data_IF_071874937784
#
_entry.id   IF_071874937784
#
_cell.length_a   1.000
_cell.length_b   1.000
_cell.length_c   1.000
_cell.angle_alpha   90.00
_cell.angle_beta   90.00
_cell.angle_gamma   90.00
#
_symmetry.space_group_name_H-M   'P 1'
#
loop_
_entity.id
_entity.type
_entity.pdbx_description
1 polymer ?
#
# COMPACT_ATOMS: atom_id res chain seq x y z
N UNK A 1 -20.85 -10.74 -21.69
CA UNK A 1 -19.87 -10.82 -21.28
C UNK A 1 -18.42 -10.46 -22.29
N UNK A 2 -18.75 -11.43 -23.36
CA UNK A 2 -17.46 -12.00 -24.53
C UNK A 2 -17.62 -10.67 -25.66
N UNK A 3 -18.82 -10.06 -26.09
CA UNK A 3 -18.55 -8.87 -27.07
C UNK A 3 -18.02 -7.70 -26.29
N UNK A 4 -18.24 -7.41 -25.34
CA UNK A 4 -17.90 -6.15 -24.73
C UNK A 4 -16.15 -6.19 -24.00
N UNK A 5 -15.52 -7.21 -23.40
CA UNK A 5 -14.85 -7.38 -23.44
C UNK A 5 -13.34 -7.80 -24.72
N UNK A 6 -14.22 -7.95 -26.02
CA UNK A 6 -13.41 -7.95 -27.24
C UNK A 6 -13.79 -6.64 -27.84
N UNK A 7 -13.65 -5.72 -27.36
CA UNK A 7 -14.58 -4.09 -28.04
C UNK A 7 -13.27 -3.20 -27.03
N UNK A 8 -13.09 -3.76 -25.76
CA UNK A 8 -12.39 -2.95 -24.60
C UNK A 8 -10.75 -3.53 -25.19
N UNK A 9 -10.75 -4.35 -25.58
CA UNK A 9 -9.41 -4.92 -25.76
C UNK A 9 -9.14 -4.85 -27.06
N UNK A 10 -9.53 -4.27 -27.94
CA UNK A 10 -9.55 -3.82 -29.52
C UNK A 10 -9.34 -2.03 -29.41
N UNK A 11 -9.80 -1.70 -28.78
CA UNK A 11 -9.89 -0.36 -28.27
C UNK A 11 -8.10 0.05 -27.68
N UNK A 12 -8.47 -0.51 -26.68
CA UNK A 12 -6.41 -0.93 -26.26
C UNK A 12 -5.86 -1.15 -27.41
N UNK A 13 -5.74 -1.86 -27.84
CA UNK A 13 -4.82 -2.56 -28.65
C UNK A 13 -4.46 -1.52 -29.87
N UNK A 14 -5.56 -0.58 -30.17
CA UNK A 14 -5.61 0.61 -31.33
C UNK A 14 -4.92 1.70 -30.78
N UNK A 15 -5.46 1.86 -29.72
CA UNK A 15 -4.87 3.54 -28.65
C UNK A 15 -3.43 3.07 -27.83
N UNK A 16 -3.15 2.04 -27.48
CA UNK A 16 -1.91 1.73 -26.45
C UNK A 16 -0.68 1.43 -27.40
N UNK A 17 -0.92 0.22 -28.45
CA UNK A 17 -0.43 -0.42 -28.81
C UNK A 17 0.39 -0.01 -30.63
N UNK A 18 -0.29 0.98 -30.69
CA UNK A 18 -0.14 1.78 -32.40
C UNK A 18 0.90 2.79 -31.79
N UNK A 19 0.36 3.53 -30.18
CA UNK A 19 1.39 4.57 -29.83
C UNK A 19 2.71 4.42 -29.50
N UNK A 20 2.85 3.00 -29.00
CA UNK A 20 3.50 2.26 -28.41
C UNK A 20 4.39 1.81 -29.56
N UNK A 21 4.09 1.22 -30.84
CA UNK A 21 5.14 0.60 -31.44
C UNK A 21 5.74 2.15 -32.77
N UNK A 22 5.19 3.34 -32.31
CA UNK A 22 5.54 4.61 -32.96
C UNK A 22 6.44 5.39 -32.06
N UNK A 23 6.07 5.60 -30.66
CA UNK A 23 7.35 5.90 -29.34
C UNK A 23 8.63 5.11 -29.82
N UNK A 24 7.82 4.05 -29.44
CA UNK A 24 9.23 2.93 -29.30
C UNK A 24 10.10 2.79 -30.64
N UNK A 25 10.14 3.37 -31.83
CA UNK A 25 10.60 3.67 -32.69
C UNK A 25 11.50 4.26 -32.94
N UNK A 26 11.11 5.57 -31.64
CA UNK A 26 11.88 6.93 -31.99
C UNK A 26 12.81 6.71 -30.40
N UNK A 27 12.62 5.98 -29.85
CA UNK A 27 13.11 5.73 -29.07
C UNK A 27 14.57 4.63 -29.82
N UNK A 28 14.63 3.62 -30.48
CA UNK A 28 15.70 3.45 -30.98
C UNK A 28 16.65 4.20 -31.57
N UNK A 29 15.85 5.58 -32.13
CA UNK A 29 17.01 6.56 -32.69
C UNK A 29 17.16 7.10 -31.71
N UNK A 30 17.41 7.36 -30.28
CA UNK A 30 17.84 8.20 -29.23
C UNK A 30 19.04 8.20 -29.54
N UNK A 31 19.95 9.42 -29.65
CA UNK A 31 21.19 8.90 -29.73
C UNK A 31 22.11 8.79 -28.21
N UNK A 32 21.81 7.78 -28.04
CA UNK A 32 22.54 7.26 -26.78
C UNK A 32 23.72 5.98 -27.36
N UNK A 33 25.01 6.53 -26.82
CA UNK A 33 26.36 5.91 -26.89
C UNK A 33 26.18 4.44 -26.11
N UNK A 34 25.50 4.04 -25.24
CA UNK A 34 24.88 3.08 -24.53
C UNK A 34 24.02 2.12 -25.11
N UNK A 35 23.04 2.53 -26.03
CA UNK A 35 21.47 1.96 -26.61
C UNK A 35 22.34 1.66 -28.05
N UNK A 36 22.80 2.12 -28.47
CA UNK A 36 23.63 2.39 -30.48
C UNK A 36 23.04 0.67 -30.33
N UNK A 37 22.68 0.47 -31.70
CA UNK A 37 22.26 -0.97 -31.31
C UNK A 37 21.30 -1.89 -30.78
N UNK A 38 21.57 -1.47 -29.33
CA UNK A 38 20.90 -2.43 -28.53
C UNK A 38 19.63 -2.99 -28.84
N UNK A 39 18.83 -2.36 -29.33
CA UNK A 39 17.12 -2.46 -29.95
C UNK A 39 17.41 -3.38 -31.09
N UNK A 40 18.26 -2.99 -32.10
CA UNK A 40 18.31 -4.22 -33.36
C UNK A 40 18.78 -5.63 -32.42
N UNK A 41 19.77 -5.64 -32.36
CA UNK A 41 20.47 -6.59 -31.05
C UNK A 41 19.73 -7.66 -30.23
N UNK A 42 18.79 -6.49 -30.16
CA UNK A 42 17.81 -7.68 -28.59
C UNK A 42 16.31 -8.12 -29.83
N UNK A 43 15.83 -7.63 -30.90
CA UNK A 43 15.86 -8.37 -31.52
C UNK A 43 16.23 -9.41 -32.53
N UNK A 44 17.12 -9.54 -32.17
CA UNK A 44 17.87 -10.59 -33.31
C UNK A 44 18.28 -11.86 -32.28
N UNK A 45 18.57 -11.06 -30.83
CA UNK A 45 18.57 -12.11 -29.98
C UNK A 45 17.26 -13.22 -29.24
N UNK A 46 15.74 -12.21 -30.13
CA UNK A 46 14.66 -12.88 -29.54
C UNK A 46 14.19 -13.74 -30.68
N UNK A 47 14.56 -13.55 -32.20
CA UNK A 47 14.25 -14.48 -33.01
C UNK A 47 15.59 -15.73 -33.08
N UNK A 48 16.87 -15.65 -32.56
CA UNK A 48 17.96 -16.53 -32.35
C UNK A 48 16.94 -17.25 -31.25
N UNK A 49 16.49 -16.47 -30.00
CA UNK A 49 15.96 -17.87 -28.87
C UNK A 49 14.95 -18.72 -29.34
N UNK A 50 14.15 -17.78 -30.43
CA UNK A 50 12.77 -18.72 -30.79
C UNK A 50 12.84 -19.80 -31.64
N UNK A 51 14.27 -19.54 -32.33
CA UNK A 51 14.84 -20.90 -33.37
C UNK A 51 15.38 -22.09 -32.62
N UNK A 52 16.02 -21.24 -31.50
CA UNK A 52 17.02 -22.62 -30.38
C UNK A 52 15.64 -22.95 -29.62
N UNK A 53 15.10 -22.53 -29.37
CA UNK A 53 13.99 -23.04 -28.54
C UNK A 53 13.18 -24.39 -29.30
N UNK A 54 13.06 -23.82 -30.63
CA UNK A 54 12.17 -25.07 -31.66
C UNK A 54 13.35 -26.42 -31.67
N UNK A 55 14.60 -25.87 -32.06
CA UNK A 55 15.58 -26.58 -31.81
C UNK A 55 15.98 -27.74 -30.66
N UNK A 56 15.20 -27.32 -29.60
CA UNK A 56 15.53 -27.82 -27.92
C UNK A 56 17.30 -27.42 -27.82
N UNK A 57 17.46 -26.47 -28.26
CA UNK A 57 19.24 -25.83 -27.76
C UNK A 57 19.11 -25.44 -26.01
N UNK A 58 20.06 -25.61 -25.39
CA UNK A 58 20.16 -25.16 -23.90
C UNK A 58 20.51 -23.65 -23.94
N UNK A 59 20.10 -22.70 -23.00
CA UNK A 59 20.16 -21.44 -22.96
C UNK A 59 21.44 -20.80 -23.36
N UNK A 60 22.85 -21.36 -23.11
CA UNK A 60 24.11 -21.47 -23.34
C UNK A 60 24.19 -21.49 -24.85
N UNK A 61 23.98 -22.44 -25.27
CA UNK A 61 23.96 -22.86 -27.06
C UNK A 61 23.33 -21.90 -27.52
N UNK A 62 22.11 -21.00 -27.06
CA UNK A 62 21.33 -20.38 -27.59
C UNK A 62 22.15 -18.82 -27.83
N UNK A 63 22.60 -18.77 -26.04
CA UNK A 63 23.26 -17.22 -26.11
C UNK A 63 24.56 -17.13 -26.66
N UNK A 64 25.88 -18.55 -26.53
CA UNK A 64 27.10 -18.78 -27.60
C UNK A 64 26.76 -18.21 -28.75
N UNK A 65 25.56 -19.04 -29.42
CA UNK A 65 25.08 -19.24 -30.90
C UNK A 65 24.91 -17.57 -31.47
N UNK A 66 24.32 -16.66 -30.60
CA UNK A 66 23.61 -15.12 -30.81
C UNK A 66 24.91 -14.45 -30.85
N UNK A 67 25.95 -14.52 -29.74
CA UNK A 67 27.21 -13.72 -29.20
C UNK A 67 28.11 -13.94 -30.93
N UNK A 68 28.33 -15.42 -31.32
CA UNK A 68 29.14 -15.56 -32.21
C UNK A 68 28.43 -14.91 -33.98
N UNK A 69 27.07 -14.84 -33.98
CA UNK A 69 26.39 -14.73 -35.30
C UNK A 69 26.68 -13.16 -35.94
N UNK A 70 26.26 -12.29 -34.52
CA UNK A 70 25.27 -10.97 -34.52
C UNK A 70 26.61 -9.92 -33.73
N UNK A 71 27.74 -10.60 -33.21
CA UNK A 71 28.25 -9.76 -32.30
C UNK A 71 29.80 -9.86 -32.76
N UNK A 72 30.32 -8.85 -32.08
CA UNK A 72 32.43 -8.54 -32.46
C UNK A 72 32.80 -8.95 -30.82
N UNK A 73 31.84 -9.48 -30.15
CA UNK A 73 32.42 -9.72 -28.37
C UNK A 73 32.73 -10.83 -28.13
N UNK A 74 34.09 -11.21 -27.85
CA UNK A 74 34.38 -12.41 -27.41
C UNK A 74 34.65 -12.89 -26.07
N UNK A 75 34.84 -11.27 -25.70
CA UNK A 75 35.09 -11.87 -23.91
C UNK A 75 33.53 -11.78 -22.89
N UNK A 76 33.67 -12.44 -21.68
CA UNK A 76 32.74 -12.78 -21.12
C UNK A 76 32.25 -11.45 -20.19
N UNK A 77 32.52 -10.49 -20.06
CA UNK A 77 32.26 -9.17 -19.52
C UNK A 77 31.68 -8.17 -20.46
N UNK A 78 32.34 -8.24 -21.91
CA UNK A 78 31.72 -7.62 -22.88
C UNK A 78 29.88 -8.04 -23.24
N UNK A 79 30.16 -9.39 -23.24
CA UNK A 79 29.00 -10.33 -23.50
C UNK A 79 27.87 -10.01 -22.67
N UNK A 80 28.21 -9.74 -21.06
CA UNK A 80 27.11 -9.43 -19.60
C UNK A 80 26.72 -8.75 -19.87
N UNK A 81 27.89 -7.57 -20.31
CA UNK A 81 27.25 -5.81 -20.46
C UNK A 81 26.97 -5.54 -21.11
N UNK A 82 26.66 -6.37 -22.68
CA UNK A 82 25.38 -5.93 -23.31
C UNK A 82 24.12 -6.72 -22.90
N UNK A 83 23.90 -8.11 -22.51
CA UNK A 83 23.27 -8.95 -22.15
C UNK A 83 22.13 -7.69 -20.62
N UNK A 84 22.79 -7.03 -20.00
CA UNK A 84 22.97 -5.99 -19.06
C UNK A 84 22.12 -4.53 -19.66
N UNK A 85 22.26 -4.41 -21.33
CA UNK A 85 21.69 -3.18 -21.50
C UNK A 85 20.40 -4.07 -22.35
N UNK A 86 20.15 -5.06 -22.47
CA UNK A 86 19.31 -5.46 -22.84
C UNK A 86 17.95 -5.34 -22.02
N UNK A 87 18.23 -5.92 -20.72
CA UNK A 87 17.33 -5.91 -19.55
C UNK A 87 17.27 -4.13 -19.02
N UNK A 88 17.76 -3.37 -19.42
CA UNK A 88 18.03 -2.06 -19.36
C UNK A 88 16.82 -1.39 -20.44
N UNK A 89 16.96 -1.88 -21.22
CA UNK A 89 16.20 -1.04 -22.65
C UNK A 89 15.12 -2.12 -22.24
N UNK A 90 14.86 -2.91 -22.49
CA UNK A 90 13.43 -3.79 -21.99
C UNK A 90 12.68 -2.68 -20.78
N UNK A 91 13.48 -2.61 -19.47
CA UNK A 91 12.80 -1.47 -18.63
C UNK A 91 12.60 -0.41 -19.09
N UNK A 92 12.77 0.25 -19.57
CA UNK A 92 12.60 1.52 -20.82
C UNK A 92 11.28 1.33 -21.30
N UNK A 93 11.37 0.08 -22.25
CA UNK A 93 10.14 0.07 -22.97
C UNK A 93 8.82 -0.40 -22.02
N UNK A 94 9.12 -0.90 -20.98
CA UNK A 94 7.83 -1.03 -19.93
C UNK A 94 7.28 -0.06 -19.54
N UNK A 95 8.44 1.04 -19.04
CA UNK A 95 8.04 2.48 -18.47
C UNK A 95 7.18 3.73 -19.75
N UNK A 96 7.58 3.21 -20.59
CA UNK A 96 7.09 3.73 -21.38
C UNK A 96 5.77 3.18 -22.01
N UNK A 97 5.42 1.96 -21.91
CA UNK A 97 4.23 1.03 -21.90
C UNK A 97 2.89 1.42 -21.08
N UNK A 98 3.62 1.66 -19.56
CA UNK A 98 3.37 2.30 -18.56
C UNK A 98 1.89 3.19 -18.25
N UNK A 99 3.46 4.40 -19.07
CA UNK A 99 3.14 5.89 -19.17
C UNK A 99 1.73 6.17 -20.59
N UNK A 100 1.90 5.48 -21.33
CA UNK A 100 0.72 5.16 -22.61
C UNK A 100 -0.22 4.41 -22.03
N UNK A 101 -0.46 3.27 -21.12
CA UNK A 101 -1.28 2.88 -20.59
C UNK A 101 -2.29 4.27 -19.58
N UNK A 102 -1.89 4.77 -18.63
CA UNK A 102 -1.96 5.77 -17.71
C UNK A 102 -2.40 7.22 -19.03
N UNK A 103 -2.04 7.42 -20.06
CA UNK A 103 -2.50 8.44 -20.72
C UNK A 103 -3.64 7.80 -21.39
N UNK A 104 -4.29 6.78 -21.94
CA UNK A 104 -5.41 6.45 -22.47
C UNK A 104 -6.40 5.72 -21.73
N UNK A 105 -5.95 5.94 -20.40
CA UNK A 105 -6.87 5.39 -19.48
C UNK A 105 -8.62 6.18 -19.80
N UNK A 106 -8.58 6.93 -19.77
CA UNK A 106 -10.38 7.75 -20.16
C UNK A 106 -10.76 7.20 -21.30
N UNK A 107 -9.81 6.78 -22.58
CA UNK A 107 -10.31 7.06 -23.60
C UNK A 107 -11.01 5.32 -23.38
N UNK A 108 -9.98 4.07 -23.17
CA UNK A 108 -10.06 3.13 -23.05
C UNK A 108 -11.43 2.14 -21.96
N UNK A 109 -11.58 2.94 -21.16
CA UNK A 109 -12.43 3.09 -19.67
C UNK A 109 -13.83 3.95 -19.60
N UNK A 110 -14.84 3.01 -19.88
CA UNK A 110 -16.04 3.73 -19.70
C UNK A 110 -15.86 4.45 -18.27
N UNK A 111 -15.87 5.54 -18.11
CA UNK A 111 -16.32 6.13 -16.42
C UNK A 111 -17.30 6.76 -15.89
N UNK A 112 -18.47 5.82 -16.83
CA UNK A 112 -19.39 6.09 -16.25
C UNK A 112 -20.40 4.83 -16.66
N UNK A 113 -19.83 3.70 -16.74
CA UNK A 113 -20.11 2.16 -16.94
C UNK A 113 -20.08 1.26 -15.94
N UNK A 114 -20.69 -0.07 -16.18
CA UNK A 114 -20.58 -0.78 -15.18
C UNK A 114 -19.26 -1.35 -14.64
N UNK A 115 -19.17 -1.11 -12.94
CA UNK A 115 -18.49 -1.01 -12.21
C UNK A 115 -17.91 0.36 -11.35
N UNK A 116 -18.97 1.44 -12.15
CA UNK A 116 -18.93 3.04 -11.66
C UNK A 116 -19.69 3.32 -10.51
N UNK A 117 -19.82 4.39 -9.50
CA UNK A 117 -20.87 4.46 -8.34
C UNK A 117 -21.67 5.54 -9.24
N UNK A 118 -21.33 5.98 -10.46
CA UNK A 118 -22.94 6.25 -11.44
C UNK A 118 -23.63 5.34 -11.50
N UNK A 119 -22.89 4.31 -12.36
CA UNK A 119 -23.98 3.16 -12.63
C UNK A 119 -24.71 2.65 -11.25
N UNK A 120 -24.28 2.73 -10.36
CA UNK A 120 -24.85 1.83 -8.83
C UNK A 120 -25.70 2.41 -9.11
N UNK A 121 -25.70 3.91 -8.96
CA UNK A 121 -27.02 4.70 -8.54
C UNK A 121 -28.20 4.51 -9.82
N UNK A 122 -27.65 4.67 -10.79
CA UNK A 122 -28.64 4.53 -11.70
C UNK A 122 -29.40 2.66 -11.76
N UNK A 123 -28.72 1.81 -11.60
CA UNK A 123 -29.16 0.92 -11.35
C UNK A 123 -29.91 0.41 -9.55
N UNK A 124 -29.16 1.18 -9.08
CA UNK A 124 -30.43 1.05 -7.20
C UNK A 124 -31.72 1.81 -7.86
N UNK A 125 -32.22 3.20 -8.90
CA UNK A 125 -32.80 3.70 -8.60
C UNK A 125 -33.85 3.02 -9.67
N UNK A 126 -33.95 2.45 -11.02
CA UNK A 126 -34.08 1.11 -11.86
C UNK A 126 -34.58 0.17 -10.94
N UNK A 127 -34.13 -0.56 -10.21
CA UNK A 127 -34.40 -1.95 -9.85
C UNK A 127 -35.40 -1.20 -8.44
N UNK A 128 -35.51 0.32 -7.67
CA UNK A 128 -36.21 0.28 -6.55
C UNK A 128 -34.98 -0.38 -5.78
N UNK A 129 -33.88 -0.90 -5.13
CA UNK A 129 -33.22 -1.76 -4.33
C UNK A 129 -32.72 -0.52 -3.71
N UNK A 130 -33.25 0.61 -3.00
CA UNK A 130 -32.74 1.61 -2.20
C UNK A 130 -32.19 0.08 -0.69
N UNK A 131 -33.09 0.51 -0.34
CA UNK A 131 -33.34 -0.26 1.15
C UNK A 131 -32.52 -1.90 1.31
N UNK A 132 -32.49 -2.48 0.31
CA UNK A 132 -31.43 -3.62 -0.22
C UNK A 132 -29.47 -2.96 -0.22
N UNK A 133 -29.30 -2.25 -0.93
CA UNK A 133 -28.20 -1.64 -1.13
C UNK A 133 -27.55 -0.86 0.54
N UNK A 134 -28.75 -0.76 1.37
CA UNK A 134 -28.37 0.39 2.42
C UNK A 134 -28.12 -0.79 3.78
N UNK A 135 -29.10 -2.27 3.03
CA UNK A 135 -28.60 -3.30 4.40
C UNK A 135 -27.14 -3.70 3.80
N UNK A 136 -27.37 -3.89 3.06
CA UNK A 136 -25.45 -4.34 2.26
C UNK A 136 -24.68 -3.54 2.83
N UNK A 137 -24.77 -2.49 2.27
CA UNK A 137 -23.53 -1.14 3.15
C UNK A 137 -23.54 -1.42 4.67
N UNK A 138 -24.12 -1.73 5.47
CA UNK A 138 -23.78 -2.04 6.82
C UNK A 138 -22.73 -2.53 7.10
N UNK A 139 -22.70 -3.72 6.66
CA UNK A 139 -21.31 -4.84 6.81
C UNK A 139 -20.16 -5.07 5.71
N UNK A 140 -20.71 -4.35 4.55
CA UNK A 140 -19.93 -4.49 3.26
C UNK A 140 -18.53 -3.66 3.54
N UNK A 141 -17.57 -3.92 3.31
CA UNK A 141 -16.30 -3.60 3.34
C UNK A 141 -14.78 -3.74 2.61
N UNK A 142 -14.59 -2.94 1.90
CA UNK A 142 -13.43 -3.13 0.81
C UNK A 142 -12.12 -2.62 1.54
N UNK A 143 -10.86 -3.30 2.04
CA UNK A 143 -10.10 -3.62 2.57
C UNK A 143 -8.60 -3.04 1.66
N UNK A 144 -8.48 -2.20 1.32
CA UNK A 144 -6.96 -1.80 0.30
C UNK A 144 -6.08 -2.20 1.37
N UNK A 145 -5.06 -3.55 0.95
CA UNK A 145 -3.81 -3.58 2.09
C UNK A 145 -2.40 -3.45 0.73
N UNK A 146 -1.43 -2.21 1.34
CA UNK A 146 -0.42 -1.85 0.48
C UNK A 146 0.39 -2.93 0.96
N UNK A 147 1.27 -3.88 0.31
CA UNK A 147 2.53 -4.74 0.35
C UNK A 147 3.84 -4.31 -0.43
N UNK A 148 4.74 -4.21 0.63
CA UNK A 148 6.23 -4.07 -0.47
C UNK A 148 6.07 -5.30 -1.41
N UNK A 149 6.17 -5.16 -2.91
CA UNK A 149 6.66 -5.74 -3.69
C UNK A 149 7.88 -5.26 -4.36
N UNK A 150 8.78 -6.20 -4.46
CA UNK A 150 9.87 -5.85 -4.68
C UNK A 150 10.41 -5.38 -6.77
N UNK A 151 9.15 -6.07 -6.99
CA UNK A 151 9.34 -6.18 -8.51
C UNK A 151 8.90 -5.01 -9.03
N UNK A 152 8.53 -3.59 -8.88
CA UNK A 152 8.32 -2.46 -9.72
C UNK A 152 8.66 -1.50 -8.70
N UNK A 153 9.49 -1.24 -8.33
CA UNK A 153 10.26 -0.17 -7.54
C UNK A 153 11.21 0.64 -8.43
N UNK A 154 10.26 1.37 -9.23
CA UNK A 154 10.86 2.49 -10.02
C UNK A 154 11.55 3.68 -9.14
N UNK A 155 13.14 4.32 -9.10
CA UNK A 155 13.20 5.22 -8.31
C UNK A 155 12.15 6.05 -8.29
N UNK A 156 12.23 7.31 -7.70
CA UNK A 156 11.68 8.28 -7.27
C UNK A 156 11.70 9.26 -8.94
N UNK A 157 13.00 9.63 -9.59
CA UNK A 157 13.00 10.21 -10.25
C UNK A 157 12.48 9.50 -12.07
N UNK A 158 12.32 8.13 -11.65
CA UNK A 158 11.76 7.31 -13.02
C UNK A 158 10.17 7.63 -12.60
N UNK A 159 9.36 7.43 -11.46
CA UNK A 159 8.10 7.88 -11.59
C UNK A 159 7.60 9.10 -11.84
N UNK A 160 8.67 10.46 -11.54
CA UNK A 160 7.93 11.69 -12.35
C UNK A 160 8.15 11.45 -13.47
N UNK A 161 9.17 10.86 -14.16
CA UNK A 161 9.55 10.56 -15.22
C UNK A 161 8.22 10.03 -15.87
N UNK A 162 7.55 8.78 -15.53
CA UNK A 162 6.66 8.35 -16.15
C UNK A 162 5.21 9.10 -15.86
N UNK A 163 5.07 9.72 -14.96
CA UNK A 163 3.70 10.75 -14.57
C UNK A 163 3.98 12.19 -15.81
N UNK A 164 4.96 12.75 -15.89
CA UNK A 164 4.77 13.91 -17.10
C UNK A 164 5.28 13.22 -18.53
N UNK A 165 5.59 12.12 -18.59
CA UNK A 165 5.58 11.24 -20.38
C UNK A 165 3.77 10.90 -20.19
N UNK A 166 2.74 10.38 -19.00
CA UNK A 166 1.83 10.18 -19.37
C UNK A 166 0.82 11.17 -19.62
N UNK A 167 1.06 12.66 -19.10
CA UNK A 167 0.40 13.89 -19.98
C UNK A 167 0.84 14.40 -21.24
N UNK A 168 2.32 14.39 -21.57
CA UNK A 168 3.14 14.70 -22.44
C UNK A 168 1.91 13.70 -23.53
N UNK A 169 1.54 12.27 -23.48
CA UNK A 169 1.14 10.97 -24.79
C UNK A 169 -0.63 11.97 -24.28
N UNK A 170 -1.10 12.30 -23.04
CA UNK A 170 -2.28 12.33 -23.47
C UNK A 170 -2.93 13.63 -24.08
N UNK A 171 -1.51 14.68 -23.68
CA UNK A 171 -1.80 16.01 -24.96
C UNK A 171 -1.35 15.75 -26.19
N UNK A 172 -0.71 14.43 -26.60
CA UNK A 172 -0.45 14.50 -28.11
C UNK A 172 1.39 15.40 -28.43
N UNK A 173 1.53 15.71 -26.89
CA UNK A 173 3.42 16.80 -27.69
C UNK A 173 4.04 15.54 -28.00
N UNK A 174 4.40 15.50 -28.91
CA UNK A 174 5.49 14.84 -29.31
C UNK A 174 6.67 15.58 -29.26
N UNK A 175 6.99 16.81 -29.06
CA UNK A 175 8.18 17.44 -28.62
C UNK A 175 8.58 16.89 -27.12
N UNK A 176 7.19 17.21 -26.08
CA UNK A 176 7.63 16.51 -24.55
C UNK A 176 8.16 15.44 -25.05
N UNK A 177 7.48 14.33 -25.01
CA UNK A 177 7.31 12.99 -25.23
C UNK A 177 8.86 12.59 -25.61
N UNK A 178 9.35 13.20 -26.74
CA UNK A 178 10.84 13.16 -27.07
C UNK A 178 11.51 13.67 -26.07
N UNK A 179 11.52 14.87 -25.45
CA UNK A 179 12.36 15.01 -24.55
C UNK A 179 12.70 13.94 -22.94
N UNK A 180 11.54 13.70 -22.85
CA UNK A 180 11.17 12.59 -21.39
C UNK A 180 11.80 11.41 -22.02
N UNK A 181 11.60 10.64 -23.11
CA UNK A 181 12.26 9.50 -23.33
C UNK A 181 13.50 9.47 -23.52
N UNK A 182 14.18 11.00 -24.20
CA UNK A 182 15.81 11.31 -23.61
C UNK A 182 15.97 11.26 -22.26
N UNK A 183 15.35 11.53 -21.79
CA UNK A 183 15.57 12.02 -20.14
C UNK A 183 15.49 10.71 -19.46
N UNK A 184 14.56 9.80 -19.83
CA UNK A 184 14.28 8.39 -19.54
C UNK A 184 15.65 7.73 -19.87
N UNK A 185 16.14 7.57 -20.89
CA UNK A 185 17.44 7.17 -21.04
C UNK A 185 18.23 7.14 -20.48
N UNK A 186 18.78 8.72 -20.49
CA UNK A 186 19.80 8.50 -19.28
C UNK A 186 19.32 8.74 -17.85
N UNK A 187 18.52 8.46 -16.95
CA UNK A 187 17.62 8.23 -15.81
C UNK A 187 18.59 6.73 -15.58
N UNK A 188 19.13 6.38 -14.39
CA UNK A 188 19.49 5.26 -13.83
C UNK A 188 18.44 4.47 -13.35
N UNK A 189 17.81 3.39 -13.37
CA UNK A 189 16.86 2.37 -13.20
C UNK A 189 17.36 1.59 -11.84
N UNK A 190 18.79 1.39 -10.94
CA UNK A 190 18.81 1.10 -10.20
C UNK A 190 19.51 1.56 -8.98
N UNK A 191 18.73 1.49 -7.98
CA UNK A 191 19.40 1.96 -6.84
C UNK A 191 20.94 1.48 -6.37
N UNK A 192 21.91 1.64 -6.26
CA UNK A 192 23.04 1.04 -5.64
C UNK A 192 23.02 0.25 -4.41
N UNK A 193 22.56 0.84 -3.52
CA UNK A 193 21.83 0.29 -2.39
C UNK A 193 20.08 -0.33 -2.31
N UNK A 194 19.98 -1.29 -1.59
CA UNK A 194 18.83 -2.47 -1.42
C UNK A 194 17.81 -1.32 -0.47
N UNK A 195 16.74 -0.90 -1.00
CA UNK A 195 16.38 -0.28 0.37
C UNK A 195 15.42 -1.54 1.81
N UNK A 196 15.74 -0.71 2.33
CA UNK A 196 15.61 -0.74 4.30
C UNK A 196 13.76 -0.95 3.77
N UNK A 197 13.14 -2.09 4.99
CA UNK A 197 12.24 -1.99 4.96
C UNK A 197 11.40 -0.82 5.46
N UNK A 198 12.23 0.39 6.24
CA UNK A 198 11.88 1.52 6.50
C UNK A 198 11.47 2.32 4.87
N UNK A 199 12.50 2.70 4.24
CA UNK A 199 12.15 2.93 2.94
C UNK A 199 11.31 2.81 1.92
N UNK A 200 10.76 1.05 1.89
CA UNK A 200 9.90 0.30 1.57
C UNK A 200 8.11 1.51 1.87
N UNK A 201 8.12 1.48 3.01
CA UNK A 201 7.23 2.17 3.91
C UNK A 201 6.74 3.37 3.84
N UNK A 202 8.21 4.50 3.69
CA UNK A 202 7.73 5.81 3.37
C UNK A 202 7.55 6.14 1.79
N UNK A 203 8.09 4.96 0.95
CA UNK A 203 7.50 5.34 -0.66
C UNK A 203 6.50 4.75 -0.77
N UNK A 204 5.74 3.69 0.23
CA UNK A 204 4.28 3.40 -0.40
C UNK A 204 3.66 4.69 0.45
N UNK A 205 3.91 5.32 1.56
CA UNK A 205 3.02 6.61 2.79
C UNK A 205 2.86 7.65 1.65
N UNK A 206 3.98 7.74 0.62
CA UNK A 206 3.57 8.62 -0.18
C UNK A 206 2.49 8.48 -1.33
N UNK A 207 2.04 7.12 -1.83
CA UNK A 207 0.79 7.38 -2.42
C UNK A 207 -0.45 7.30 -1.59
N UNK A 208 -0.17 7.11 -0.16
CA UNK A 208 -1.40 7.65 0.72
C UNK A 208 -1.69 8.98 0.49
N UNK A 209 -0.58 9.84 1.07
CA UNK A 209 -0.97 11.07 1.04
C UNK A 209 -1.02 11.95 -0.30
N UNK A 210 -0.57 11.06 -1.47
CA UNK A 210 -0.97 11.70 -2.37
C UNK A 210 -2.33 11.28 -3.82
N UNK A 211 -2.38 10.02 -3.56
CA UNK A 211 -3.34 9.08 -4.20
C UNK A 211 -4.82 8.81 -3.46
N UNK A 212 -4.43 8.01 -2.15
CA UNK A 212 -5.90 7.66 -1.41
C UNK A 212 -6.61 8.29 -0.86
N UNK A 213 -5.64 9.20 0.04
CA UNK A 213 -6.78 9.98 1.23
C UNK A 213 -7.04 10.92 -0.11
N UNK A 214 -7.06 11.27 -1.14
CA UNK A 214 -7.94 12.52 -1.93
C UNK A 214 -9.45 11.53 -2.56
N UNK A 215 -8.91 9.75 -2.91
CA UNK A 215 -9.56 9.34 -3.91
C UNK A 215 -10.79 8.49 -3.01
N UNK A 216 -10.36 8.37 -1.53
CA UNK A 216 -11.40 7.57 -0.45
C UNK A 216 -12.18 8.10 0.27
N UNK A 217 -11.41 9.54 0.22
CA UNK A 217 -12.65 10.77 0.72
C UNK A 217 -13.76 11.26 -0.38
N UNK A 218 -13.41 11.30 -1.93
CA UNK A 218 -14.26 11.27 -2.96
C UNK A 218 -15.29 10.09 -2.67
N UNK A 219 -14.91 9.27 -2.56
CA UNK A 219 -15.80 8.01 -3.06
C UNK A 219 -16.53 8.03 -1.71
N UNK A 220 -15.91 8.03 -0.50
CA UNK A 220 -16.95 8.28 0.80
C UNK A 220 -17.84 9.36 0.61
N UNK A 221 -17.80 10.25 0.36
CA UNK A 221 -18.32 11.54 -0.18
C UNK A 221 -19.50 11.40 -1.42
N UNK A 222 -19.58 11.22 -1.97
CA UNK A 222 -19.96 10.32 -3.65
C UNK A 222 -21.10 9.27 -2.32
N UNK A 223 -21.08 8.57 -1.98
CA UNK A 223 -21.81 7.04 -1.73
C UNK A 223 -23.14 8.17 -0.88
N UNK A 224 -22.42 8.63 0.78
CA UNK A 224 -23.14 9.38 1.69
C UNK A 224 -24.17 10.24 0.66
N UNK A 225 -23.35 11.37 -0.22
CA UNK A 225 -24.59 12.19 -1.16
C UNK A 225 -25.86 11.24 -1.77
N UNK A 226 -24.96 10.33 -2.67
CA UNK A 226 -26.13 9.32 -3.24
C UNK A 226 -27.30 8.77 -2.28
N UNK A 227 -26.72 8.21 -1.42
CA UNK A 227 -27.40 7.25 -0.46
C UNK A 227 -27.29 7.85 1.02
N UNK A 228 -27.80 8.84 1.44
CA UNK A 228 -27.06 9.36 3.13
C UNK A 228 -27.87 8.28 3.89
N UNK A 229 -28.98 7.71 4.00
CA UNK A 229 -29.48 6.94 4.79
C UNK A 229 -28.79 5.09 4.75
N UNK A 230 -28.22 5.28 3.75
CA UNK A 230 -27.43 3.84 3.27
C UNK A 230 -26.02 3.60 4.56
N UNK A 231 -24.95 4.76 4.08
CA UNK A 231 -23.39 4.68 4.79
C UNK A 231 -23.56 4.68 6.34
N UNK A 232 -23.39 3.85 7.30
CA UNK A 232 -23.24 3.97 8.36
C UNK A 232 -22.30 4.82 8.84
N UNK A 233 -21.71 5.28 9.67
CA UNK A 233 -20.72 6.11 10.41
C UNK A 233 -19.36 4.93 10.83
N UNK A 234 -20.10 4.18 11.40
CA UNK A 234 -19.72 2.99 11.68
C UNK A 234 -18.81 2.29 10.69
N UNK A 235 -19.32 1.95 9.64
CA UNK A 235 -18.53 1.46 8.48
C UNK A 235 -18.60 2.70 7.54
N UNK A 236 -17.47 2.93 7.25
CA UNK A 236 -16.57 4.09 6.19
C UNK A 236 -16.50 3.04 4.89
N UNK A 237 -17.34 2.16 4.66
CA UNK A 237 -16.50 1.19 3.99
C UNK A 237 -15.65 0.69 2.87
N UNK A 238 -14.40 1.87 3.67
CA UNK A 238 -13.09 1.59 2.47
C UNK A 238 -12.23 1.54 3.67
N UNK A 239 -11.68 1.05 4.02
CA UNK A 239 -10.50 0.55 5.27
C UNK A 239 -8.81 0.41 4.38
N UNK A 240 -8.02 0.74 5.12
CA UNK A 240 -6.90 0.99 3.95
C UNK A 240 -5.52 -0.30 5.67
N UNK A 241 -5.03 -1.02 4.58
CA UNK A 241 -4.03 -1.95 5.33
C UNK A 241 -2.71 -1.93 4.84
N UNK A 242 -1.78 -2.40 5.74
CA UNK A 242 -0.18 -1.69 5.32
C UNK A 242 0.63 -2.79 5.78
N UNK A 243 1.27 -3.38 4.99
CA UNK A 243 2.22 -4.58 5.02
C UNK A 243 3.75 -4.03 6.04
N UNK A 244 3.99 -3.34 5.08
CA UNK A 244 5.69 -2.65 5.11
C UNK A 244 6.15 -2.18 6.10
N UNK A 245 7.25 -2.95 6.99
CA UNK A 245 7.29 -3.02 8.29
C UNK A 245 6.37 -3.75 9.46
N UNK A 246 5.69 -4.50 9.15
CA UNK A 246 4.49 -5.21 9.93
C UNK A 246 4.88 -6.63 9.35
N UNK A 247 5.32 -6.97 8.43
CA UNK A 247 5.46 -8.18 7.34
C UNK A 247 7.10 -8.79 7.85
N UNK A 248 6.95 -9.95 8.62
CA UNK A 248 7.58 -10.45 8.79
C UNK A 248 8.26 -12.02 8.14
N UNK A 249 7.13 -12.01 7.67
CA UNK A 249 7.66 -13.75 6.77
C UNK A 249 8.46 -13.83 6.02
N UNK A 250 9.87 -14.48 6.28
CA UNK A 250 10.96 -14.57 5.66
C UNK A 250 11.73 -13.21 5.29
N UNK A 251 11.47 -12.09 6.42
CA UNK A 251 12.39 -10.98 6.04
C UNK A 251 13.07 -10.72 7.20
N UNK A 252 14.33 -11.21 8.32
CA UNK A 252 14.58 -10.84 9.11
C UNK A 252 14.97 -9.08 9.71
N UNK A 253 15.07 -8.39 8.78
CA UNK A 253 14.93 -6.44 8.92
C UNK A 253 13.94 -6.46 9.22
N UNK A 254 12.44 -6.44 9.29
CA UNK A 254 11.38 -5.86 9.71
C UNK A 254 11.58 -6.53 11.34
N UNK A 255 12.40 -5.28 12.32
CA UNK A 255 12.45 -5.19 13.59
C UNK A 255 11.28 -4.88 14.11
N UNK A 256 11.27 -5.10 16.09
CA UNK A 256 9.92 -4.18 16.24
C UNK A 256 9.95 -2.69 16.30
N UNK A 257 11.17 -2.39 16.00
CA UNK A 257 11.77 -0.54 16.13
C UNK A 257 11.40 -0.12 14.57
N UNK A 258 11.75 -1.26 13.60
CA UNK A 258 11.29 -0.54 12.33
C UNK A 258 9.35 -0.35 12.27
N UNK A 259 8.72 -1.54 12.95
CA UNK A 259 7.29 -1.35 12.73
C UNK A 259 6.62 0.00 13.84
N UNK A 260 7.26 0.08 14.80
CA UNK A 260 7.50 1.34 15.96
C UNK A 260 7.58 2.68 15.31
N UNK A 261 8.79 2.99 14.20
CA UNK A 261 8.79 3.99 13.30
C UNK A 261 8.26 3.61 11.91
N UNK A 262 7.56 2.70 11.39
CA UNK A 262 6.69 2.85 10.61
C UNK A 262 4.93 3.50 10.95
N UNK A 263 4.92 2.75 11.80
CA UNK A 263 3.37 3.05 12.55
C UNK A 263 3.34 4.85 13.25
N UNK A 264 4.74 5.10 13.63
CA UNK A 264 5.00 6.80 13.85
C UNK A 264 4.83 7.71 12.69
N UNK A 265 5.42 7.06 11.53
CA UNK A 265 5.46 7.65 10.41
C UNK A 265 4.16 7.59 9.13
N UNK A 266 3.02 6.81 9.48
CA UNK A 266 1.54 6.75 9.23
C UNK A 266 1.28 7.59 9.62
N UNK A 267 0.92 7.62 11.46
CA UNK A 267 0.82 8.83 12.05
C UNK A 267 0.79 10.14 11.67
N UNK A 268 2.42 10.18 11.43
CA UNK A 268 2.26 11.68 11.20
C UNK A 268 1.76 12.27 9.89
N UNK A 269 1.87 11.45 8.65
CA UNK A 269 1.69 11.35 7.54
C UNK A 269 -0.37 11.60 7.48
N UNK A 270 -0.68 11.08 8.13
CA UNK A 270 -2.12 11.54 7.95
C UNK A 270 -2.42 12.78 8.52
N UNK A 271 -2.18 13.16 9.69
CA UNK A 271 -2.02 14.73 10.47
C UNK A 271 -1.36 15.66 9.46
N UNK A 272 -0.37 15.34 9.25
CA UNK A 272 -0.19 16.43 7.80
C UNK A 272 -1.58 16.64 6.96
N UNK A 273 -1.89 15.68 6.64
CA UNK A 273 -2.94 15.72 5.31
C UNK A 273 -4.11 16.42 6.13
N UNK A 274 -4.41 16.01 7.42
CA UNK A 274 -5.44 16.68 7.86
C UNK A 274 -5.33 18.48 8.31
N UNK A 275 -3.83 18.63 8.39
CA UNK A 275 -2.93 20.01 8.89
C UNK A 275 -3.34 21.02 7.47
N UNK A 276 -3.39 20.17 6.57
CA UNK A 276 -2.88 20.59 5.29
C UNK A 276 -4.55 21.34 4.59
N UNK A 277 -5.88 19.92 5.20
CA UNK A 277 -6.90 20.43 4.56
C UNK A 277 -7.69 21.36 5.45
N UNK A 278 -7.27 20.98 6.58
CA UNK A 278 -7.58 22.55 8.03
C UNK A 278 -7.40 23.91 7.62
N UNK A 279 -5.88 23.89 6.78
CA UNK A 279 -5.72 25.64 6.38
C UNK A 279 -6.41 25.89 4.87
N UNK A 280 -7.25 24.61 4.36
CA UNK A 280 -7.70 24.85 3.42
C UNK A 280 -9.16 25.08 3.51
N UNK A 281 -9.81 24.39 3.98
CA UNK A 281 -11.20 25.17 4.87
C UNK A 281 -10.84 26.89 5.35
N UNK A 282 -9.85 27.03 6.32
CA UNK A 282 -9.67 28.37 7.27
C UNK A 282 -9.73 29.47 6.18
N UNK A 283 -9.29 29.34 4.77
CA UNK A 283 -9.26 30.35 3.93
C UNK A 283 -10.34 30.43 3.21
N UNK A 284 -11.66 29.35 3.11
CA UNK A 284 -13.08 29.52 2.99
C UNK A 284 -13.83 29.67 3.78
N UNK A 285 -13.82 29.33 4.99
CA UNK A 285 -14.41 29.63 6.29
C UNK A 285 -14.01 30.81 7.35
N UNK A 286 -14.25 31.53 6.33
CA UNK A 286 -14.25 32.91 7.79
C UNK A 286 -15.24 33.68 8.47
N UNK A 287 -16.25 32.45 8.60
CA UNK A 287 -17.15 33.02 9.36
C UNK A 287 -16.89 32.86 10.98
N UNK A 288 -17.89 33.93 11.49
CA UNK A 288 -17.94 34.17 12.86
C UNK A 288 -17.85 32.89 13.29
N UNK A 289 -17.44 32.17 14.44
CA UNK A 289 -17.54 31.24 15.28
C UNK A 289 -16.75 29.48 15.10
N UNK A 290 -16.50 30.13 13.38
CA UNK A 290 -16.31 29.29 12.68
C UNK A 290 -15.02 29.18 12.82
N UNK A 291 -14.29 30.49 12.22
CA UNK A 291 -12.74 31.07 12.15
C UNK A 291 -12.03 30.49 13.46
N UNK A 292 -12.57 30.44 14.51
CA UNK A 292 -11.55 30.46 15.90
C UNK A 292 -11.63 29.34 16.18
N UNK A 293 -12.81 27.94 15.65
CA UNK A 293 -12.60 27.00 15.94
C UNK A 293 -11.33 25.88 15.17
N UNK A 294 -11.36 26.45 13.59
CA UNK A 294 -10.46 25.95 12.80
C UNK A 294 -8.90 26.47 13.02
N UNK A 295 -8.84 27.41 14.02
CA UNK A 295 -7.36 28.09 14.10
C UNK A 295 -6.89 27.25 15.55
N UNK A 296 -8.01 26.98 16.50
CA UNK A 296 -7.66 25.88 17.34
C UNK A 296 -6.94 24.10 16.81
N UNK A 297 -8.10 24.13 16.04
CA UNK A 297 -7.62 22.72 15.67
C UNK A 297 -6.32 22.53 14.36
N UNK A 298 -6.11 23.72 14.13
CA UNK A 298 -4.87 24.08 13.12
C UNK A 298 -3.39 23.87 14.47
N UNK A 299 -3.71 24.56 15.01
CA UNK A 299 -2.70 24.49 16.52
C UNK A 299 -1.99 23.18 16.99
N UNK A 300 -3.32 22.52 17.09
CA UNK A 300 -3.23 21.39 17.52
C UNK A 300 -3.02 20.83 16.98
N UNK A 301 -3.46 20.47 15.46
CA UNK A 301 -2.89 19.39 14.51
C UNK A 301 -0.94 19.66 14.32
N UNK A 302 -0.68 21.14 14.17
CA UNK A 302 0.29 21.79 13.97
C UNK A 302 1.52 21.32 15.24
N UNK A 303 0.91 21.38 16.45
CA UNK A 303 1.83 21.16 17.54
C UNK A 303 2.04 19.85 17.57
N UNK A 304 0.67 18.83 17.46
CA UNK A 304 1.18 17.42 17.16
C UNK A 304 2.38 16.57 16.34
N UNK A 305 2.34 17.02 15.06
CA UNK A 305 3.39 17.22 14.14
C UNK A 305 4.82 17.89 14.20
N UNK A 306 4.60 18.53 14.63
CA UNK A 306 6.42 19.47 14.70
C UNK A 306 6.54 19.94 16.31
N UNK A 307 5.98 19.88 17.04
CA UNK A 307 6.41 19.79 18.50
C UNK A 307 6.96 18.63 19.19
N UNK A 308 7.84 18.35 19.78
CA UNK A 308 7.63 16.97 20.37
C UNK A 308 7.15 16.78 21.92
N UNK A 309 6.74 15.73 21.68
CA UNK A 309 6.08 15.23 23.11
C UNK A 309 4.88 15.42 23.08
N UNK A 310 4.14 16.34 22.05
CA UNK A 310 2.74 16.42 22.05
C UNK A 310 1.79 15.76 21.29
N UNK A 311 2.26 14.37 20.95
CA UNK A 311 1.78 13.05 20.27
C UNK A 311 0.69 12.47 21.01
N UNK A 312 0.46 12.69 21.61
CA UNK A 312 -0.64 12.08 23.17
C UNK A 312 -1.90 13.42 22.89
N UNK A 313 -1.59 14.38 22.73
CA UNK A 313 -2.62 15.52 22.90
C UNK A 313 -3.77 15.46 21.81
N UNK A 314 -4.19 14.39 20.99
CA UNK A 314 -4.65 13.86 20.26
C UNK A 314 -5.61 12.68 19.89
N UNK A 315 -7.00 13.07 19.85
CA UNK A 315 -7.66 12.00 19.26
C UNK A 315 -8.56 12.15 18.25
N UNK A 316 -8.82 10.93 17.10
CA UNK A 316 -10.05 11.07 16.24
C UNK A 316 -11.03 11.89 16.43
N UNK A 317 -11.64 11.45 18.12
CA UNK A 317 -13.00 12.08 18.46
C UNK A 317 -12.91 13.47 19.16
N UNK A 318 -11.92 13.65 19.84
CA UNK A 318 -12.12 15.49 19.13
C UNK A 318 -11.57 16.36 17.94
N UNK A 319 -10.88 15.85 17.19
CA UNK A 319 -10.81 16.19 15.47
C UNK A 319 -12.46 16.15 14.86
N UNK A 320 -13.01 15.09 15.41
CA UNK A 320 -14.44 14.72 14.92
C UNK A 320 -15.24 15.48 15.29
N UNK A 321 -15.48 15.56 16.93
CA UNK A 321 -16.32 16.63 17.40
C UNK A 321 -16.10 18.30 17.40
N UNK A 322 -14.73 18.88 16.80
CA UNK A 322 -14.68 19.93 16.32
C UNK A 322 -15.05 19.93 15.02
N UNK A 323 -14.99 19.20 14.13
CA UNK A 323 -15.95 19.47 12.76
C UNK A 323 -16.91 19.50 12.85
N UNK A 324 -17.57 18.57 13.49
CA UNK A 324 -18.87 18.63 13.97
C UNK A 324 -19.63 20.08 14.56
N UNK A 325 -19.01 20.15 15.07
CA UNK A 325 -19.26 22.17 16.05
C UNK A 325 -19.58 22.95 14.91
N UNK A 326 -18.25 22.68 13.69
CA UNK A 326 -18.39 23.85 12.74
C UNK A 326 -19.21 23.21 11.97
N UNK A 327 -20.02 21.85 11.52
CA UNK A 327 -20.45 22.07 10.59
C UNK A 327 -22.30 22.26 11.21
N UNK A 328 -22.69 22.51 12.57
CA UNK A 328 -23.40 22.70 13.15
C UNK A 328 -23.74 24.41 12.89
N UNK A 329 -22.70 24.63 13.33
CA UNK A 329 -22.82 26.51 13.32
C UNK A 329 -22.86 27.00 11.57
N UNK A 330 -22.60 25.93 10.62
CA UNK A 330 -22.20 26.57 9.27
C UNK A 330 -24.03 25.95 8.45
N UNK A 331 -24.77 25.05 9.08
CA UNK A 331 -26.03 25.08 8.86
C UNK A 331 -27.07 25.82 9.80
N UNK A 332 -26.76 26.23 11.05
CA UNK A 332 -27.71 26.97 11.37
C UNK A 332 -27.51 28.84 11.53
N UNK A 333 -26.26 28.88 10.94
CA UNK A 333 -26.00 30.21 11.09
C UNK A 333 -25.40 30.71 9.84
N UNK A 334 -24.71 29.81 9.05
CA UNK A 334 -24.72 30.13 7.51
C UNK A 334 -24.79 29.51 6.14
N UNK A 335 -26.27 29.54 6.40
CA UNK A 335 -26.83 28.51 4.94
C UNK A 335 -26.05 27.66 4.70
N UNK A 336 -25.41 27.04 5.40
CA UNK A 336 -24.76 25.28 4.66
C UNK A 336 -23.61 25.90 3.68
N UNK A 337 -23.27 27.32 4.23
CA UNK A 337 -22.33 27.48 2.66
C UNK A 337 -20.72 26.46 3.05
N UNK A 338 -20.43 26.20 1.93
CA UNK A 338 -19.47 25.06 1.93
C UNK A 338 -19.09 24.44 2.62
N UNK A 339 -20.40 23.28 3.40
CA UNK A 339 -20.82 22.53 4.12
C UNK A 339 -20.12 20.72 3.41
N UNK A 340 -20.46 20.97 2.09
CA UNK A 340 -19.57 19.87 1.51
C UNK A 340 -17.86 19.34 1.61
N UNK A 341 -17.54 20.75 2.18
CA UNK A 341 -15.92 20.48 2.45
C UNK A 341 -15.72 20.31 3.18
N UNK A 342 -16.57 20.62 4.59
CA UNK A 342 -16.64 20.39 5.79
C UNK A 342 -16.70 18.73 6.16
N UNK A 343 -17.87 18.24 5.31
CA UNK A 343 -18.32 16.63 5.39
C UNK A 343 -17.65 15.94 4.37
N UNK A 344 -16.44 16.59 4.09
CA UNK A 344 -15.26 15.61 2.97
C UNK A 344 -14.21 15.06 3.84
N UNK A 345 -13.73 16.54 4.97
CA UNK A 345 -12.83 15.75 5.56
C UNK A 345 -13.54 14.82 6.62
N UNK A 346 -14.86 15.18 7.40
CA UNK A 346 -15.29 14.41 8.30
C UNK A 346 -15.22 13.20 8.05
N UNK A 347 -15.99 12.69 6.69
CA UNK A 347 -15.38 11.46 5.87
C UNK A 347 -14.03 10.66 6.10
N UNK A 348 -13.07 11.72 5.59
CA UNK A 348 -11.83 11.19 5.32
C UNK A 348 -11.50 10.75 7.11
N UNK A 349 -11.35 11.39 8.18
CA UNK A 349 -11.45 11.22 9.39
C UNK A 349 -11.68 10.22 10.05
N UNK A 350 -13.20 9.86 9.60
CA UNK A 350 -13.83 8.56 9.97
C UNK A 350 -12.94 7.25 9.45
N UNK A 351 -12.56 7.46 7.97
CA UNK A 351 -11.86 6.42 7.18
C UNK A 351 -10.26 6.40 8.09
N UNK A 352 -9.85 7.06 8.06
CA UNK A 352 -8.26 6.99 8.15
C UNK A 352 -7.52 7.21 9.74
N UNK A 353 -8.74 7.65 11.01
CA UNK A 353 -8.35 7.88 12.03
C UNK A 353 -7.09 8.97 12.15
N UNK A 354 -6.16 8.33 13.23
CA UNK A 354 -4.94 9.14 13.52
C UNK A 354 -3.78 7.84 13.07
N UNK A 355 -4.43 6.89 11.80
CA UNK A 355 -3.62 5.80 11.69
C UNK A 355 -3.05 5.79 9.95
N UNK A 356 -3.54 5.85 9.63
CA UNK A 356 -4.01 6.34 7.94
C UNK A 356 -4.02 5.21 7.33
N UNK A 357 -3.39 3.71 7.85
CA UNK A 357 -3.66 2.31 7.16
C UNK A 357 -3.33 1.68 8.41
N UNK A 358 -3.74 0.38 8.77
CA UNK A 358 -3.68 -0.61 9.77
C UNK A 358 -2.48 -0.85 9.58
N UNK A 359 -1.49 -0.76 10.21
CA UNK A 359 -0.05 -1.85 10.35
C UNK A 359 -0.48 -3.54 10.66
N UNK A 360 -0.62 -4.13 9.15
CA UNK A 360 -0.84 -5.83 10.25
C UNK A 360 0.23 -6.04 10.30
N UNK A 361 0.30 -6.40 11.50
CA UNK A 361 1.61 -7.65 11.98
C UNK A 361 1.59 -9.09 10.83
N UNK A 362 2.44 -9.84 10.88
CA UNK A 362 2.76 -11.41 9.93
C UNK A 362 4.52 -11.91 10.34
N UNK A 363 3.73 -13.33 10.77
CA UNK A 363 4.70 -14.09 10.99
C UNK A 363 4.52 -15.43 10.55
N UNK A 364 5.28 -16.09 10.37
CA UNK A 364 5.04 -17.10 10.36
C UNK A 364 5.01 -18.40 11.38
N UNK A 365 4.33 -19.33 11.18
CA UNK A 365 3.56 -19.83 12.25
C UNK A 365 4.56 -20.85 13.03
N UNK A 366 5.94 -21.46 12.08
CA UNK A 366 6.83 -22.34 12.49
C UNK A 366 7.38 -21.38 13.86
N UNK A 367 7.60 -19.92 13.68
CA UNK A 367 8.39 -19.32 14.57
C UNK A 367 7.31 -18.79 15.96
N UNK A 368 6.58 -19.41 15.87
CA UNK A 368 5.53 -18.93 17.08
C UNK A 368 5.53 -20.13 17.83
N UNK A 369 5.45 -21.78 16.94
CA UNK A 369 5.70 -22.32 17.64
C UNK A 369 7.05 -22.91 18.22
N UNK A 370 8.27 -22.52 17.53
CA UNK A 370 9.52 -22.38 17.96
C UNK A 370 9.70 -21.78 19.65
N UNK A 371 8.83 -20.55 19.59
CA UNK A 371 8.97 -19.49 20.63
C UNK A 371 8.49 -20.10 21.90
N UNK A 372 7.42 -20.91 21.39
CA UNK A 372 6.33 -21.64 22.92
C UNK A 372 7.45 -22.63 22.75
N UNK A 373 8.01 -23.47 22.37
CA UNK A 373 8.90 -24.35 22.99
C UNK A 373 9.77 -24.24 23.36
N UNK A 374 10.59 -22.78 23.55
CA UNK A 374 11.38 -22.09 24.17
C UNK A 374 10.93 -21.81 25.72
N UNK A 375 9.73 -21.05 25.41
CA UNK A 375 8.91 -20.80 26.68
C UNK A 375 8.49 -21.61 27.64
N UNK A 376 8.08 -22.59 27.07
CA UNK A 376 7.99 -24.13 28.26
C UNK A 376 8.93 -24.45 28.15
N UNK A 377 10.13 -24.46 27.97
CA UNK A 377 11.37 -25.05 29.17
C UNK A 377 12.35 -23.96 30.11
N UNK A 378 11.93 -22.60 29.42
CA UNK A 378 12.76 -21.33 30.24
C UNK A 378 11.65 -20.68 31.05
N UNK A 379 10.42 -20.48 31.14
CA UNK A 379 9.75 -20.03 31.55
C UNK A 379 8.85 -20.87 32.65
N UNK A 380 7.83 -20.34 33.44
CA UNK A 380 6.38 -21.14 34.10
C UNK A 380 5.33 -21.02 33.39
N UNK A 381 5.86 -20.49 32.39
CA UNK A 381 3.84 -19.57 31.93
C UNK A 381 3.07 -20.92 30.68
N UNK A 382 4.25 -22.52 30.52
CA UNK A 382 3.64 -23.21 29.82
C UNK A 382 4.11 -24.81 30.57
N UNK A 383 3.79 -25.63 30.97
CA UNK A 383 3.71 -27.18 31.56
C UNK A 383 5.68 -27.45 30.38
N UNK A 384 6.63 -28.23 31.35
CA UNK A 384 7.85 -28.10 30.81
C UNK A 384 7.53 -29.08 29.84
N UNK A 385 6.44 -30.18 29.77
CA UNK A 385 6.25 -31.33 28.98
C UNK A 385 5.31 -30.59 27.61
N UNK A 386 5.02 -29.52 27.15
CA UNK A 386 4.29 -28.61 26.33
C UNK A 386 4.59 -29.62 25.36
N UNK A 387 5.77 -29.71 24.73
CA UNK A 387 6.13 -30.20 23.39
C UNK A 387 5.59 -31.67 22.90
N UNK A 388 5.07 -32.57 24.34
CA UNK A 388 4.53 -33.81 23.93
C UNK A 388 2.99 -34.04 24.14
N UNK A 389 2.26 -32.79 24.63
CA UNK A 389 1.21 -32.77 24.71
C UNK A 389 -0.08 -32.77 23.66
N UNK A 390 -1.21 -33.43 23.52
CA UNK A 390 -2.13 -33.52 22.48
C UNK A 390 -2.27 -31.71 21.69
N UNK A 391 -2.66 -32.02 20.88
CA UNK A 391 -3.25 -30.11 20.50
C UNK A 391 -4.21 -29.81 20.82
N UNK A 392 -5.41 -30.58 22.17
CA UNK A 392 -6.37 -30.23 22.93
C UNK A 392 -5.90 -29.12 23.98
N UNK A 393 -4.65 -30.87 24.40
CA UNK A 393 -4.05 -30.28 26.02
C UNK A 393 -3.03 -29.16 25.50
N UNK A 394 -2.39 -28.93 24.50
CA UNK A 394 -2.02 -27.85 24.10
C UNK A 394 -2.58 -26.18 24.09
N UNK A 395 -4.18 -26.67 23.60
CA UNK A 395 -4.92 -25.55 23.33
C UNK A 395 -5.18 -25.23 25.09
N UNK A 396 -5.50 -25.97 25.73
CA UNK A 396 -6.11 -26.06 26.55
C UNK A 396 -5.01 -25.09 28.22
N UNK A 397 -3.76 -25.41 27.73
CA UNK A 397 -2.49 -24.59 28.69
C UNK A 397 -2.09 -23.39 27.48
N UNK A 398 -2.43 -23.37 26.54
CA UNK A 398 -2.19 -21.77 25.58
C UNK A 398 -3.42 -20.89 26.51
N UNK A 399 -4.83 -21.17 26.75
CA UNK A 399 -5.76 -20.45 27.35
C UNK A 399 -5.64 -19.68 28.87
N UNK A 400 -4.77 -20.71 29.49
CA UNK A 400 -4.48 -20.00 30.52
C UNK A 400 -2.95 -20.12 30.72
N UNK A 401 -2.25 -19.92 30.03
CA UNK A 401 -0.95 -18.71 30.09
C UNK A 401 -0.97 -17.80 30.79
N UNK A 402 -0.08 -17.42 31.13
CA UNK A 402 0.02 -16.00 32.57
C UNK A 402 1.41 -15.48 31.97
N UNK A 403 1.24 -14.26 32.22
CA UNK A 403 2.53 -13.30 31.50
C UNK A 403 3.67 -13.72 31.82
N UNK A 404 4.40 -13.29 30.91
CA UNK A 404 5.90 -14.13 31.08
C UNK A 404 7.01 -12.42 31.58
N UNK A 405 7.93 -12.70 32.65
CA UNK A 405 8.33 -11.52 33.26
C UNK A 405 10.09 -11.45 32.67
N UNK A 406 10.91 -10.84 32.37
CA UNK A 406 12.22 -11.26 32.63
C UNK A 406 12.75 -11.75 31.20
N UNK A 407 12.02 -11.28 29.78
CA UNK A 407 12.44 -12.32 28.57
C UNK A 407 13.17 -11.60 27.80
N UNK A 408 14.09 -10.72 28.45
CA UNK A 408 15.79 -10.24 27.49
C UNK A 408 16.45 -11.07 27.84
N UNK A 409 16.48 -12.59 28.95
CA UNK A 409 17.33 -13.85 29.13
C UNK A 409 17.08 -15.13 28.21
N UNK A 410 15.71 -14.77 28.25
CA UNK A 410 15.02 -16.10 27.40
C UNK A 410 15.41 -16.46 26.19
N UNK A 411 15.69 -15.64 25.45
CA UNK A 411 15.80 -15.34 23.91
C UNK A 411 17.24 -15.42 22.91
N UNK A 412 18.16 -16.89 22.72
CA UNK A 412 19.26 -16.56 22.30
C UNK A 412 18.94 -16.10 20.82
N UNK A 413 17.69 -16.85 20.26
CA UNK A 413 17.63 -16.13 18.55
C UNK A 413 16.68 -14.28 19.00
N UNK A 414 17.57 -13.78 17.62
CA UNK A 414 17.09 -12.75 17.70
C UNK A 414 15.89 -12.58 16.96
N UNK A 415 15.31 -13.69 16.19
CA UNK A 415 14.03 -13.33 15.64
C UNK A 415 12.91 -13.54 16.68
N UNK A 416 12.92 -15.16 17.52
CA UNK A 416 12.58 -15.08 18.35
C UNK A 416 11.96 -13.91 19.22
N UNK A 417 12.85 -13.22 19.61
CA UNK A 417 12.85 -12.29 20.92
C UNK A 417 12.16 -11.14 20.13
N UNK A 418 12.41 -10.59 19.20
CA UNK A 418 11.64 -9.81 18.09
C UNK A 418 10.29 -9.92 17.98
N UNK A 419 10.14 -11.33 17.51
CA UNK A 419 8.67 -11.23 17.43
C UNK A 419 8.02 -11.29 19.17
N UNK A 420 8.24 -11.83 20.15
CA UNK A 420 7.65 -11.62 21.15
C UNK A 420 7.59 -10.28 21.55
N UNK A 421 8.69 -9.14 22.05
CA UNK A 421 8.64 -7.43 21.61
C UNK A 421 7.80 -7.04 20.71
N UNK A 422 7.64 -7.55 19.43
CA UNK A 422 6.59 -6.59 18.83
C UNK A 422 5.42 -7.05 19.05
N UNK A 423 4.74 -8.55 19.63
CA UNK A 423 3.30 -8.29 20.00
C UNK A 423 3.21 -7.74 21.49
N UNK A 424 4.00 -7.33 22.26
CA UNK A 424 3.85 -6.17 23.67
C UNK A 424 3.91 -4.54 22.21
N UNK A 425 4.32 -4.49 21.62
CA UNK A 425 4.93 -3.37 21.15
C UNK A 425 3.24 -2.83 19.99
N UNK A 426 2.66 -3.80 19.88
CA UNK A 426 1.30 -3.48 19.74
C UNK A 426 0.16 -2.21 20.47
N UNK A 427 0.23 -2.65 21.47
CA UNK A 427 -0.10 -1.92 22.53
C UNK A 427 0.25 -0.55 22.17
N UNK A 428 1.70 -0.25 22.36
CA UNK A 428 2.28 0.89 22.13
C UNK A 428 1.59 1.99 20.94
N UNK A 429 1.47 0.83 19.68
CA UNK A 429 0.92 1.82 18.44
C UNK A 429 -0.93 1.67 18.76
N UNK A 430 -1.31 1.24 18.90
CA UNK A 430 -2.75 1.38 19.58
C UNK A 430 -3.06 2.56 20.28
N UNK A 431 -2.15 2.59 21.36
CA UNK A 431 -2.15 3.55 22.12
C UNK A 431 -1.99 5.03 21.51
N UNK A 432 -0.94 5.28 20.59
CA UNK A 432 -0.63 6.15 19.58
C UNK A 432 -1.79 6.69 18.59
N UNK A 433 -1.95 5.58 17.58
CA UNK A 433 -2.87 5.86 16.46
C UNK A 433 -3.79 5.48 16.72
N UNK A 434 -4.53 4.71 17.70
CA UNK A 434 -5.78 3.90 17.60
C UNK A 434 -6.08 2.82 17.82
N UNK A 435 -7.32 2.26 18.46
CA UNK A 435 -6.84 0.86 18.17
C UNK A 435 -6.72 0.15 16.64
N UNK A 436 -7.45 0.60 15.30
CA UNK A 436 -7.71 -0.08 14.33
C UNK A 436 -6.01 0.40 14.10
N UNK A 437 -4.68 1.19 14.50
CA UNK A 437 -3.66 1.26 14.14
C UNK A 437 -3.00 -0.29 14.02
N UNK A 438 -2.97 -0.93 14.73
CA UNK A 438 -2.43 -2.19 14.21
C UNK A 438 -3.39 -3.32 15.17
N UNK A 439 -4.83 -3.73 14.36
CA UNK A 439 -5.67 -4.41 14.46
C UNK A 439 -6.02 -5.78 14.29
N UNK A 440 -4.63 -5.97 13.46
CA UNK A 440 -4.56 -7.38 12.66
C UNK A 440 -3.21 -8.71 13.13
N UNK A 441 -3.21 -9.34 13.47
CA UNK A 441 -2.37 -10.22 13.57
C UNK A 441 -2.56 -11.39 12.27
N UNK A 442 -1.73 -11.47 11.59
CA UNK A 442 -1.50 -12.57 10.52
C UNK A 442 -0.38 -13.75 10.48
N UNK A 443 -0.66 -15.10 10.26
CA UNK A 443 -0.17 -15.98 10.42
C UNK A 443 -0.10 -16.75 8.91
N UNK A 444 1.22 -16.52 8.73
CA UNK A 444 1.41 -16.93 7.57
C UNK A 444 1.65 -18.88 7.77
N UNK A 445 1.59 -19.71 6.68
CA UNK A 445 1.78 -21.32 6.86
C UNK A 445 0.69 -21.40 8.10
N UNK A 446 -0.40 -20.69 8.10
CA UNK A 446 -1.74 -21.39 9.09
C UNK A 446 -2.27 -22.86 8.47
N UNK A 447 -1.67 -23.90 9.16
CA UNK A 447 -2.57 -25.45 8.90
C UNK A 447 -3.74 -25.99 9.90
N UNK A 448 -3.88 -24.90 10.88
CA UNK A 448 -4.23 -26.09 11.78
C UNK A 448 -4.82 -24.69 12.98
N UNK A 449 -5.94 -24.83 13.95
CA UNK A 449 -6.86 -24.46 14.79
C UNK A 449 -5.66 -24.01 15.96
N UNK A 450 -4.48 -24.87 16.00
CA UNK A 450 -3.46 -24.43 17.35
C UNK A 450 -2.99 -23.02 16.76
N UNK A 451 -2.42 -23.30 15.30
CA UNK A 451 -1.45 -21.89 15.23
C UNK A 451 -2.25 -20.97 15.76
N UNK A 452 -3.45 -20.47 15.46
CA UNK A 452 -4.13 -19.57 16.16
C UNK A 452 -4.01 -18.98 17.46
N UNK A 453 -4.22 -20.33 18.26
CA UNK A 453 -4.23 -20.55 19.87
C UNK A 453 -2.73 -20.55 19.96
N UNK A 454 -1.81 -20.93 19.36
CA UNK A 454 -0.54 -20.47 19.69
C UNK A 454 -0.21 -18.82 19.78
N UNK A 455 -0.71 -18.03 18.96
CA UNK A 455 -0.84 -16.16 18.98
C UNK A 455 -1.59 -16.20 19.68
N UNK A 456 -2.42 -16.72 19.93
CA UNK A 456 -3.51 -16.13 21.48
C UNK A 456 -2.65 -16.21 22.92
N UNK A 457 -2.12 -17.64 22.91
CA UNK A 457 -1.06 -18.20 24.06
C UNK A 457 -0.10 -16.60 24.44
N UNK A 458 0.72 -16.33 23.23
CA UNK A 458 1.94 -15.54 23.02
C UNK A 458 1.85 -14.11 23.71
N UNK A 459 0.34 -13.49 23.42
CA UNK A 459 -0.25 -12.47 23.50
C UNK A 459 -0.52 -12.38 25.18
N UNK A 460 -1.05 -13.69 25.89
CA UNK A 460 -1.43 -13.82 27.18
C UNK A 460 -0.07 -13.54 27.71
N UNK A 461 0.85 -14.17 27.24
CA UNK A 461 2.78 -14.28 28.08
C UNK A 461 3.19 -12.89 27.84
N UNK A 462 2.84 -11.94 26.88
CA UNK A 462 3.00 -11.02 26.18
C UNK A 462 2.33 -9.93 27.63
N UNK A 463 1.77 -10.41 27.91
CA UNK A 463 0.82 -9.35 29.21
C UNK A 463 -0.23 -8.66 28.79
N UNK A 464 -0.83 -9.41 27.58
CA UNK A 464 -1.95 -8.88 26.86
C UNK A 464 -3.42 -9.60 28.16
N UNK A 465 -4.61 -8.67 28.52
CA UNK A 465 -5.28 -9.66 29.25
C UNK A 465 -6.51 -9.26 28.58
N UNK A 466 -7.59 -10.24 28.43
CA UNK A 466 -8.51 -11.31 27.11
C UNK A 466 -9.35 -10.25 27.04
N UNK A 467 -9.86 -9.36 27.98
CA UNK A 467 -10.71 -8.13 27.56
C UNK A 467 -10.40 -7.02 27.52
N UNK A 468 -8.75 -6.79 26.94
CA UNK A 468 -7.82 -5.76 26.29
C UNK A 468 -7.30 -5.83 25.34
N UNK A 469 -7.91 -7.35 24.80
CA UNK A 469 -7.56 -8.01 23.15
C UNK A 469 -8.42 -7.70 22.00
N UNK A 470 -8.71 -6.57 21.39
CA UNK A 470 -8.78 -6.02 20.43
C UNK A 470 -7.77 -6.33 19.14
N UNK A 471 -7.52 -7.81 18.87
CA UNK A 471 -6.96 -8.01 17.80
C UNK A 471 -7.88 -9.04 16.95
N UNK A 472 -7.71 -8.97 15.74
CA UNK A 472 -8.36 -10.12 14.91
C UNK A 472 -6.91 -11.49 14.67
N UNK A 473 -7.12 -12.70 14.94
CA UNK A 473 -5.74 -13.02 14.15
C UNK A 473 -6.50 -14.01 13.19
N UNK A 474 -5.35 -13.84 12.39
CA UNK A 474 -5.95 -14.15 10.74
C UNK A 474 -5.37 -15.21 10.01
#
# INVERSE_FOLDING_TARGET
>A
MSNQSNKALQQFKNYVGLKFQLYNSLFTSLPFHRIEKTGILLSLLSSNCEDGFKKKQSPEEIIEGFFNKHTSYTNEKDQIDLLFRFVQYVERQVVLFDALEDAAFRDINDLNGIGTLKNLESEVIQNNSQEELALKLKDFAVRLVLTAHPTQFYPGSVLGIINDLSRALADNNAGLVNTYLQQLGKTPFFNKKKPTPYDEAISLIWYLENVFYAAAGKISSTLKAQFPDAVSPENPVIHMGFWPGGDRDGNPFVTVDISLQVADALRSAIIKCYYLDVRKLKRRLTFEGVDTLLAELEIKLYNNLFIPGQKTNLSKEEILQTLEQIKNIIIHHHNGLFLHTVNNLINKVEIFGLYFASLDIRQDSSVHKNLLDILSQKSDALPKNYTELSDSEKINALVKAGKVDNTAELFSDAVHADTFKTIAAIKTIQQYNGEEGCSRYIISQCTSALNAMEVYGLFLMSGWKKEEMNIDIV
#
